data_IF_318249147770
#
_entry.id   IF_318249147770
#
_cell.length_a   1.000
_cell.length_b   1.000
_cell.length_c   1.000
_cell.angle_alpha   90.00
_cell.angle_beta   90.00
_cell.angle_gamma   90.00
#
_symmetry.space_group_name_H-M   'P 1'
#
loop_
_entity.id
_entity.type
_entity.pdbx_description
1 polymer ?
#
# COMPACT_ATOMS: atom_id res chain seq x y z
N UNK A 1 -5.15 33.60 -12.82
CA UNK A 1 -6.93 34.24 -13.21
C UNK A 1 -7.18 33.18 -12.14
N UNK A 2 -7.55 33.22 -11.11
CA UNK A 2 -7.74 32.81 -9.91
C UNK A 2 -9.44 32.37 -10.08
N UNK A 3 -9.78 31.30 -10.57
CA UNK A 3 -11.27 31.29 -10.20
C UNK A 3 -11.86 31.40 -8.91
N UNK A 4 -12.90 32.83 -9.14
CA UNK A 4 -13.53 32.52 -7.54
C UNK A 4 -14.13 31.34 -6.83
N UNK A 5 -13.80 30.90 -5.54
CA UNK A 5 -14.43 29.85 -4.89
C UNK A 5 -16.06 29.87 -5.62
N UNK A 6 -16.34 29.12 -6.38
CA UNK A 6 -18.56 28.68 -6.76
C UNK A 6 -18.65 28.77 -5.24
N UNK A 7 -19.56 29.78 -4.81
CA UNK A 7 -20.62 29.14 -3.87
C UNK A 7 -21.53 28.48 -4.36
N UNK A 8 -21.70 27.38 -3.16
CA UNK A 8 -22.25 26.15 -3.21
C UNK A 8 -23.59 25.83 -2.89
N UNK A 9 -25.04 26.45 -4.15
CA UNK A 9 -25.69 26.19 -3.56
C UNK A 9 -26.55 25.14 -3.32
N UNK A 10 -26.60 24.54 -2.10
CA UNK A 10 -26.80 23.68 -1.42
C UNK A 10 -28.22 22.56 -2.30
N UNK A 11 -28.08 21.54 -2.31
CA UNK A 11 -29.22 20.72 -3.48
C UNK A 11 -30.30 20.59 -2.34
N UNK A 12 -31.58 21.21 -2.16
CA UNK A 12 -32.05 20.99 -1.12
C UNK A 12 -32.55 19.83 -0.69
N UNK A 13 -32.70 18.65 0.19
CA UNK A 13 -33.06 17.52 0.62
C UNK A 13 -32.26 16.44 0.26
N UNK A 14 -31.01 17.11 -0.04
CA UNK A 14 -30.20 16.01 0.26
C UNK A 14 -28.95 16.08 1.23
N UNK A 15 -28.70 15.01 1.96
CA UNK A 15 -27.81 15.03 3.03
C UNK A 15 -26.43 15.02 2.63
N UNK A 16 -25.89 16.03 3.65
CA UNK A 16 -24.27 16.25 3.50
C UNK A 16 -23.51 15.46 4.16
N UNK A 17 -22.44 15.06 3.51
CA UNK A 17 -21.60 13.93 3.84
C UNK A 17 -20.20 14.57 3.85
N UNK A 18 -19.60 14.63 5.03
CA UNK A 18 -18.00 15.05 5.13
C UNK A 18 -17.02 13.77 4.97
N UNK A 19 -16.58 13.57 4.43
CA UNK A 19 -14.93 12.80 3.84
C UNK A 19 -13.88 13.58 4.83
N UNK A 20 -13.14 12.72 5.37
CA UNK A 20 -11.82 12.98 6.29
C UNK A 20 -10.83 12.52 6.03
N UNK A 21 -10.11 13.17 4.97
CA UNK A 21 -8.49 12.35 4.16
C UNK A 21 -8.83 11.81 2.82
N UNK A 22 -7.83 11.64 2.25
CA UNK A 22 -8.18 11.58 0.83
C UNK A 22 -7.26 10.89 0.05
N UNK A 23 -6.88 9.56 1.00
CA UNK A 23 -6.51 8.28 0.70
C UNK A 23 -7.21 7.84 -0.29
N UNK A 24 -6.99 6.55 -0.64
CA UNK A 24 -7.38 5.90 -1.87
C UNK A 24 -9.27 5.55 -1.35
N UNK A 25 -9.02 5.10 0.28
CA UNK A 25 -10.35 5.08 0.99
C UNK A 25 -11.43 6.13 1.10
N UNK A 26 -10.83 7.29 0.91
CA UNK A 26 -11.74 8.44 1.47
C UNK A 26 -11.97 8.96 -0.51
N UNK A 27 -11.36 8.49 -1.34
CA UNK A 27 -11.51 8.88 -2.76
C UNK A 27 -12.44 7.76 -3.25
N UNK A 28 -12.62 6.85 -3.10
CA UNK A 28 -13.44 5.68 -2.96
C UNK A 28 -14.96 6.03 -2.61
N UNK A 29 -14.85 6.89 -0.91
CA UNK A 29 -15.72 6.55 -0.61
C UNK A 29 -16.61 8.00 -1.26
N UNK A 30 -15.80 9.03 -1.43
CA UNK A 30 -16.46 10.44 -1.96
C UNK A 30 -16.81 9.83 -3.33
N UNK A 31 -16.21 9.38 -4.06
CA UNK A 31 -16.61 8.69 -5.68
C UNK A 31 -17.55 7.94 -5.60
N UNK A 32 -17.73 7.10 -4.50
CA UNK A 32 -19.08 6.32 -4.68
C UNK A 32 -20.27 7.16 -4.23
N UNK A 33 -20.21 8.19 -2.97
CA UNK A 33 -21.60 8.75 -2.60
C UNK A 33 -21.70 10.03 -3.73
N UNK A 34 -20.69 10.47 -5.14
CA UNK A 34 -20.97 11.16 -5.82
C UNK A 34 -22.63 11.12 -6.28
N UNK A 35 -22.83 12.09 -6.56
CA UNK A 35 -24.50 12.12 -7.15
C UNK A 35 -25.78 11.61 -6.02
N UNK A 36 -25.06 10.87 -5.13
CA UNK A 36 -26.19 10.75 -4.17
C UNK A 36 -26.58 11.42 -2.73
N UNK A 37 -25.43 12.01 -2.47
CA UNK A 37 -24.84 13.07 -1.39
C UNK A 37 -24.45 14.40 -1.87
N UNK A 38 -24.36 15.70 -1.11
CA UNK A 38 -23.82 16.22 -1.40
C UNK A 38 -22.24 16.25 -0.31
N UNK A 39 -21.41 15.69 -0.96
CA UNK A 39 -20.26 15.23 -0.68
C UNK A 39 -19.12 16.36 -0.37
N UNK A 40 -18.67 16.66 0.83
CA UNK A 40 -17.20 17.17 0.79
C UNK A 40 -16.09 16.91 1.28
N UNK A 41 -14.90 16.74 0.40
CA UNK A 41 -13.61 15.96 0.73
C UNK A 41 -12.88 17.28 1.32
N UNK A 42 -12.19 16.21 2.69
CA UNK A 42 -11.03 17.32 3.46
C UNK A 42 -9.90 16.42 3.23
N UNK A 43 -9.24 17.47 2.75
CA UNK A 43 -7.71 16.79 3.20
C UNK A 43 -6.70 17.47 3.93
N UNK A 44 -5.81 17.25 4.20
CA UNK A 44 -4.78 17.92 5.42
C UNK A 44 -3.35 18.57 4.45
N UNK A 45 -3.28 17.94 3.65
CA UNK A 45 -1.96 18.06 2.82
C UNK A 45 -2.39 19.06 1.64
N UNK A 46 -0.74 19.45 0.96
CA UNK A 46 -1.37 20.49 -0.16
C UNK A 46 -1.51 19.54 -1.32
N UNK A 47 -1.88 18.11 -1.65
CA UNK A 47 -1.74 17.11 -2.36
C UNK A 47 -2.87 16.02 -1.98
N UNK A 48 -3.90 15.51 -2.80
CA UNK A 48 -5.03 15.15 -3.00
C UNK A 48 -4.46 13.03 -2.91
N UNK A 49 -4.64 12.37 -2.18
CA UNK A 49 -4.11 11.18 -2.89
C UNK A 49 -3.31 9.88 -1.42
N UNK A 50 -3.13 11.20 -0.14
CA UNK A 50 -2.10 10.37 0.16
C UNK A 50 -0.83 9.46 -0.10
N UNK A 51 -1.03 8.66 0.03
CA UNK A 51 0.44 7.30 -0.25
C UNK A 51 0.19 6.93 -1.84
N UNK A 52 -1.22 7.33 -2.32
CA UNK A 52 -0.74 7.70 -4.03
C UNK A 52 -0.05 8.99 -4.21
N UNK A 53 1.02 8.85 -4.45
CA UNK A 53 2.46 9.91 -4.64
C UNK A 53 3.08 10.25 -5.94
N UNK A 54 2.83 10.48 -7.01
CA UNK A 54 3.60 10.43 -7.96
C UNK A 54 4.26 12.07 -8.25
N UNK A 55 5.65 11.99 -8.00
CA UNK A 55 6.38 13.00 -8.82
C UNK A 55 6.95 13.54 -10.16
N UNK A 56 6.80 14.70 -10.57
CA UNK A 56 7.58 14.71 -12.32
C UNK A 56 9.37 14.40 -12.08
N UNK A 57 9.44 14.15 -12.71
CA UNK A 57 10.81 13.73 -13.15
C UNK A 57 11.07 14.31 -13.92
N UNK A 58 11.95 15.44 -14.63
CA UNK A 58 12.34 15.57 -16.06
C UNK A 58 13.72 15.39 -16.67
N UNK A 59 13.63 14.48 -17.56
CA UNK A 59 15.15 14.06 -18.10
C UNK A 59 15.14 14.38 -19.46
N UNK A 60 16.55 14.84 -20.04
CA UNK A 60 16.61 14.73 -21.61
C UNK A 60 16.85 13.55 -22.07
N UNK A 61 15.94 13.22 -23.38
CA UNK A 61 15.98 12.21 -24.17
C UNK A 61 17.53 11.94 -24.66
N UNK A 62 17.26 10.50 -25.76
CA UNK A 62 18.82 10.44 -26.19
C UNK A 62 19.20 11.85 -27.28
N UNK A 63 18.12 12.44 -28.13
CA UNK A 63 18.06 13.90 -28.82
C UNK A 63 18.32 14.87 -27.92
N UNK A 64 18.80 14.75 -26.45
CA UNK A 64 19.01 16.51 -25.30
C UNK A 64 17.48 17.12 -25.33
N UNK A 65 16.29 16.49 -25.91
CA UNK A 65 14.81 17.22 -25.77
C UNK A 65 14.44 16.65 -24.25
N UNK A 66 13.66 17.69 -23.40
CA UNK A 66 13.65 17.77 -22.12
C UNK A 66 12.07 16.68 -22.00
N UNK A 67 11.70 15.91 -21.05
CA UNK A 67 11.17 15.07 -21.21
C UNK A 67 10.28 14.11 -19.67
N UNK A 68 9.20 14.72 -19.14
CA UNK A 68 8.90 14.94 -18.19
C UNK A 68 7.80 13.36 -17.96
N UNK A 69 8.15 12.80 -16.80
CA UNK A 69 7.65 11.35 -16.34
C UNK A 69 7.20 11.30 -15.33
N UNK A 70 6.16 11.02 -14.27
CA UNK A 70 4.88 10.82 -13.40
C UNK A 70 5.98 9.39 -13.41
N UNK A 71 6.40 9.76 -11.54
CA UNK A 71 6.76 8.63 -11.01
C UNK A 71 6.34 8.30 -9.49
N UNK A 72 5.64 7.39 -9.83
CA UNK A 72 5.14 7.09 -8.59
C UNK A 72 5.87 6.51 -6.87
N UNK A 73 5.72 6.65 -6.21
CA UNK A 73 6.67 6.46 -4.80
C UNK A 73 6.31 6.06 -3.79
N UNK A 74 4.81 6.02 -3.61
CA UNK A 74 3.99 5.05 -3.06
C UNK A 74 3.24 3.99 -3.59
N UNK A 75 1.69 3.71 -4.11
CA UNK A 75 1.30 3.24 -4.77
C UNK A 75 1.80 2.98 -5.88
N UNK A 76 2.28 1.95 -6.37
CA UNK A 76 3.19 1.16 -7.61
C UNK A 76 2.62 0.68 -8.52
N UNK A 77 1.88 -0.40 -8.40
CA UNK A 77 1.68 -1.69 -8.87
C UNK A 77 0.25 -2.30 -8.48
N UNK A 78 -0.24 -2.93 -9.65
CA UNK A 78 -2.11 -3.79 -9.01
C UNK A 78 -1.83 -5.17 -9.61
N UNK A 79 -2.74 -5.72 -9.70
CA UNK A 79 -3.20 -7.43 -10.29
C UNK A 79 -4.88 -7.55 -10.15
N UNK A 80 -4.73 -8.71 -11.54
CA UNK A 80 -6.45 -8.80 -11.20
C UNK A 80 -6.66 -9.83 -10.52
N UNK A 81 -6.20 -10.29 -9.55
CA UNK A 81 -6.71 -11.19 -8.21
C UNK A 81 -6.29 -10.60 -7.30
N UNK A 82 -5.67 -9.69 -6.50
CA UNK A 82 -5.63 -8.94 -5.64
C UNK A 82 -6.33 -7.82 -5.61
N UNK A 83 -6.34 -7.11 -6.46
CA UNK A 83 -7.27 -5.57 -6.80
C UNK A 83 -8.61 -5.45 -8.01
N UNK A 84 -9.36 -6.43 -7.93
CA UNK A 84 -10.52 -6.45 -8.49
C UNK A 84 -11.33 -5.02 -8.90
N UNK A 85 -11.30 -4.56 -7.16
CA UNK A 85 -12.07 -3.17 -7.48
C UNK A 85 -11.62 -2.18 -7.30
N UNK A 86 -10.15 -2.23 -7.34
CA UNK A 86 -9.27 -1.35 -7.85
C UNK A 86 -9.15 -1.33 -9.42
N UNK A 87 -9.45 -1.80 -10.08
CA UNK A 87 -9.42 -1.86 -11.60
C UNK A 87 -10.77 -1.91 -12.21
N UNK A 88 -11.62 -2.19 -11.21
CA UNK A 88 -13.32 -1.96 -11.68
C UNK A 88 -13.38 -0.38 -11.79
N UNK A 89 -12.51 0.26 -10.78
CA UNK A 89 -12.54 1.65 -10.24
C UNK A 89 -11.99 2.19 -11.62
N UNK A 90 -11.00 1.41 -11.74
CA UNK A 90 -9.82 2.58 -12.83
C UNK A 90 -10.42 2.65 -14.38
N UNK A 91 -11.16 1.19 -14.74
CA UNK A 91 -12.04 1.19 -16.13
C UNK A 91 -13.62 1.91 -15.98
N UNK A 92 -14.36 2.64 -14.69
CA UNK A 92 -15.18 3.43 -14.57
C UNK A 92 -14.44 4.92 -15.00
N UNK A 93 -13.50 4.77 -14.76
CA UNK A 93 -12.60 6.10 -14.15
C UNK A 93 -12.21 6.37 -15.99
N UNK A 94 -11.94 5.50 -16.94
CA UNK A 94 -11.59 5.28 -18.10
C UNK A 94 -9.71 5.75 -17.65
N UNK A 95 -9.13 5.20 -16.45
CA UNK A 95 -7.91 5.21 -16.46
C UNK A 95 -6.75 3.90 -16.81
N UNK A 96 -6.57 4.08 -17.79
CA UNK A 96 -5.48 3.08 -18.43
C UNK A 96 -4.38 2.39 -17.65
N UNK A 97 -4.30 0.85 -17.91
CA UNK A 97 -3.19 0.39 -17.64
C UNK A 97 -2.39 -0.42 -17.99
N UNK A 98 -0.84 -0.71 -17.79
CA UNK A 98 -0.19 -1.06 -18.44
C UNK A 98 0.85 -1.90 -17.68
N UNK A 99 1.36 -3.45 -18.95
CA UNK A 99 1.91 -4.67 -17.86
C UNK A 99 2.94 -3.66 -17.45
N UNK A 100 3.32 -4.61 -16.27
CA UNK A 100 4.61 -4.25 -15.39
C UNK A 100 5.41 -4.79 -14.72
N UNK A 101 6.82 -5.11 -15.17
CA UNK A 101 7.62 -6.31 -14.90
C UNK A 101 8.31 -6.20 -13.37
N UNK A 102 7.41 -6.74 -12.77
CA UNK A 102 7.72 -6.40 -11.35
C UNK A 102 9.30 -7.80 -10.74
N UNK A 103 10.29 -7.48 -11.71
CA UNK A 103 11.36 -8.57 -11.58
C UNK A 103 12.06 -8.37 -10.00
N UNK A 104 12.89 -9.09 -9.44
CA UNK A 104 13.71 -9.42 -8.39
C UNK A 104 15.17 -9.61 -8.90
N UNK A 105 16.06 -8.86 -7.87
CA UNK A 105 17.66 -9.36 -8.03
C UNK A 105 18.11 -8.68 -7.21
N UNK A 106 18.81 -9.75 -6.57
CA UNK A 106 19.60 -9.73 -5.13
C UNK A 106 21.26 -9.23 -5.52
N UNK A 107 21.97 -8.32 -4.73
CA UNK A 107 23.24 -7.98 -4.79
C UNK A 107 23.68 -7.80 -3.48
N UNK A 108 24.77 -9.02 -2.95
CA UNK A 108 25.09 -8.47 -1.79
C UNK A 108 26.17 -8.97 -1.43
N UNK A 109 27.03 -8.14 -0.52
CA UNK A 109 28.75 -8.48 -0.30
C UNK A 109 28.69 -9.85 1.01
N UNK A 110 29.89 -10.45 1.09
CA UNK A 110 29.49 -11.73 2.01
C UNK A 110 29.26 -12.83 1.83
N UNK A 111 28.42 -12.41 0.49
CA UNK A 111 27.36 -13.83 0.29
C UNK A 111 27.30 -14.97 -0.45
N UNK A 112 28.62 -14.26 -1.14
CA UNK A 112 29.15 -14.95 -2.47
C UNK A 112 29.76 -16.14 -1.97
N UNK A 113 30.39 -17.29 -3.15
CA UNK A 113 31.58 -18.09 -2.88
C UNK A 113 32.75 -17.39 -2.56
N UNK A 114 33.57 -18.23 -1.39
CA UNK A 114 34.40 -17.52 -0.55
C UNK A 114 34.66 -16.48 0.07
N UNK A 115 33.11 -15.82 0.18
CA UNK A 115 32.89 -14.93 1.33
C UNK A 115 32.93 -13.28 0.09
N UNK A 116 32.97 -13.66 -1.16
CA UNK A 116 32.70 -12.40 -2.11
C UNK A 116 31.52 -11.87 -2.37
N UNK A 117 31.22 -11.37 -3.33
CA UNK A 117 29.41 -10.83 -3.50
C UNK A 117 28.50 -12.02 -4.17
N UNK A 118 27.41 -12.35 -3.81
CA UNK A 118 26.48 -12.73 -4.49
C UNK A 118 25.38 -12.01 -5.23
N UNK A 119 25.11 -12.40 -6.59
CA UNK A 119 24.30 -11.51 -7.56
C UNK A 119 23.48 -12.77 -8.12
N UNK A 120 22.31 -12.81 -8.26
CA UNK A 120 21.23 -13.33 -8.75
C UNK A 120 20.09 -12.92 -8.98
N UNK A 121 19.34 -13.22 -10.02
CA UNK A 121 17.58 -12.60 -10.29
C UNK A 121 16.73 -14.17 -10.61
N UNK A 122 15.50 -13.89 -10.25
CA UNK A 122 14.52 -14.84 -10.66
C UNK A 122 14.00 -15.49 -11.65
N UNK A 123 14.13 -14.27 -12.70
CA UNK A 123 13.85 -13.97 -13.95
C UNK A 123 13.59 -15.29 -14.99
N UNK A 124 15.00 -15.89 -15.07
CA UNK A 124 15.58 -16.81 -16.17
C UNK A 124 16.51 -17.80 -14.94
N UNK A 125 16.63 -18.83 -15.57
CA UNK A 125 17.84 -20.17 -15.06
C UNK A 125 19.30 -19.67 -16.03
N UNK A 126 19.26 -18.49 -16.31
CA UNK A 126 20.60 -17.73 -16.79
C UNK A 126 20.84 -16.74 -15.78
N UNK A 127 19.71 -16.19 -15.19
CA UNK A 127 19.98 -14.93 -14.32
C UNK A 127 20.05 -15.42 -12.81
N UNK A 128 19.13 -16.81 -12.62
CA UNK A 128 19.65 -17.28 -11.28
C UNK A 128 21.05 -17.85 -11.32
N UNK A 129 21.81 -18.05 -12.31
CA UNK A 129 23.37 -18.32 -12.80
C UNK A 129 24.12 -17.60 -12.97
N UNK A 130 23.17 -16.49 -13.05
CA UNK A 130 24.56 -15.60 -13.93
C UNK A 130 25.95 -15.24 -12.56
N UNK A 131 26.38 -16.00 -11.92
CA UNK A 131 27.45 -16.44 -11.30
C UNK A 131 27.76 -17.54 -11.62
N UNK A 132 28.33 -18.35 -12.71
CA UNK A 132 27.76 -19.79 -13.17
C UNK A 132 29.01 -20.72 -11.93
N UNK A 133 29.68 -20.13 -11.29
CA UNK A 133 30.97 -21.18 -10.11
C UNK A 133 28.97 -21.65 -9.29
N UNK A 134 28.15 -20.66 -9.00
CA UNK A 134 27.04 -20.95 -7.91
C UNK A 134 25.95 -22.29 -8.76
N UNK A 135 26.33 -22.82 -9.69
CA UNK A 135 25.70 -24.29 -10.12
C UNK A 135 26.89 -25.42 -9.15
N UNK A 136 27.75 -25.34 -8.56
CA UNK A 136 28.35 -26.11 -7.75
C UNK A 136 28.56 -25.41 -6.42
N UNK A 137 27.88 -24.79 -6.11
CA UNK A 137 27.79 -24.19 -5.06
C UNK A 137 26.64 -24.93 -4.18
N UNK A 138 27.17 -25.50 -2.74
CA UNK A 138 26.07 -26.60 -2.13
C UNK A 138 25.51 -25.09 -1.49
N UNK A 139 26.46 -24.18 -0.77
CA UNK A 139 24.91 -23.61 0.13
C UNK A 139 24.48 -22.26 -0.86
N UNK A 140 24.51 -22.25 -2.05
CA UNK A 140 23.78 -21.56 -3.54
C UNK A 140 22.33 -22.60 -3.66
N UNK A 141 22.75 -23.88 -3.78
CA UNK A 141 22.12 -24.40 -4.29
C UNK A 141 21.28 -24.97 -3.11
N UNK A 142 21.54 -24.56 -1.78
CA UNK A 142 20.93 -25.20 -0.49
C UNK A 142 19.43 -23.96 -0.35
N UNK A 143 19.94 -22.68 -0.67
CA UNK A 143 19.25 -21.35 -0.46
C UNK A 143 17.96 -21.42 -1.26
N UNK A 144 18.45 -21.92 -3.01
CA UNK A 144 17.66 -21.98 -3.74
C UNK A 144 16.14 -23.21 -3.47
N UNK A 145 16.93 -24.57 -3.10
CA UNK A 145 15.52 -25.85 -2.04
C UNK A 145 15.21 -25.18 -1.32
N UNK A 146 15.53 -24.47 -0.34
CA UNK A 146 15.37 -23.52 0.75
C UNK A 146 13.83 -22.76 0.17
N UNK A 147 14.27 -21.93 -0.66
CA UNK A 147 13.25 -21.14 -1.67
C UNK A 147 12.15 -21.72 -1.78
N UNK A 148 12.00 -22.93 -2.17
CA UNK A 148 11.00 -23.84 -2.82
C UNK A 148 10.46 -24.07 -1.50
N UNK A 149 11.07 -24.87 -0.64
CA UNK A 149 10.68 -25.20 0.12
C UNK A 149 9.43 -24.44 1.31
N UNK A 150 10.02 -23.18 1.53
CA UNK A 150 9.29 -21.85 2.00
C UNK A 150 7.96 -21.78 1.53
N UNK A 151 8.25 -21.81 0.11
CA UNK A 151 7.21 -21.35 -1.02
C UNK A 151 5.53 -22.52 -1.02
N UNK A 152 6.26 -23.85 -0.48
CA UNK A 152 5.42 -25.05 -0.22
C UNK A 152 4.84 -24.88 1.32
N UNK A 153 5.69 -24.41 2.18
CA UNK A 153 4.96 -24.60 3.56
C UNK A 153 3.91 -23.64 3.67
N UNK A 154 4.29 -22.59 3.41
CA UNK A 154 3.58 -21.27 3.35
C UNK A 154 2.49 -21.21 2.68
N UNK A 155 2.55 -21.95 1.44
CA UNK A 155 0.81 -22.17 0.82
C UNK A 155 0.15 -23.57 1.81
N UNK A 156 1.04 -24.34 2.02
CA UNK A 156 -0.24 -25.35 3.20
C UNK A 156 -0.71 -24.56 4.08
N UNK A 157 0.19 -24.18 4.88
CA UNK A 157 -0.43 -22.99 6.20
C UNK A 157 -1.70 -22.55 5.70
N UNK A 158 -1.44 -21.48 4.61
CA UNK A 158 -2.55 -20.98 4.18
C UNK A 158 -3.82 -21.64 3.54
N UNK A 159 -3.62 -22.66 2.99
CA UNK A 159 -4.84 -23.37 2.70
C UNK A 159 -5.44 -24.25 3.54
N UNK A 160 -4.91 -24.32 4.66
CA UNK A 160 -5.32 -24.89 6.16
C UNK A 160 -5.74 -24.23 6.98
N UNK A 161 -5.82 -22.53 6.70
CA UNK A 161 -6.37 -21.64 7.46
C UNK A 161 -5.91 -21.12 9.06
N UNK A 162 -4.64 -21.88 9.35
CA UNK A 162 -3.39 -21.48 9.87
C UNK A 162 -3.30 -20.13 10.16
N UNK A 163 -2.83 -19.48 9.01
CA UNK A 163 -2.52 -17.90 8.82
C UNK A 163 -3.62 -17.35 9.25
N UNK A 164 -4.70 -17.00 10.30
CA UNK A 164 -5.55 -16.35 10.84
C UNK A 164 -5.35 -14.88 11.83
N UNK A 165 -5.60 -14.18 12.26
CA UNK A 165 -5.27 -13.27 13.45
C UNK A 165 -5.30 -13.80 14.36
N UNK A 166 -5.57 -14.51 14.74
CA UNK A 166 -5.37 -15.33 16.17
C UNK A 166 -5.42 -16.99 15.99
N UNK A 167 -4.73 -17.21 15.03
CA UNK A 167 -4.04 -18.49 14.68
C UNK A 167 -2.98 -18.92 15.52
N UNK A 168 -2.71 -20.43 15.69
CA UNK A 168 -0.94 -20.54 15.60
C UNK A 168 0.15 -20.00 15.43
N UNK A 169 -0.17 -19.20 14.17
CA UNK A 169 1.10 -18.55 13.46
C UNK A 169 1.74 -17.05 14.04
N UNK A 170 1.41 -16.75 15.15
CA UNK A 170 1.86 -15.57 16.06
C UNK A 170 3.33 -15.37 16.07
N UNK A 171 3.90 -16.87 16.04
CA UNK A 171 5.47 -16.85 16.82
C UNK A 171 6.21 -15.53 15.72
N UNK A 172 7.13 -14.70 16.08
CA UNK A 172 8.03 -14.17 15.07
C UNK A 172 8.77 -15.35 14.39
N UNK A 173 8.61 -14.11 12.96
CA UNK A 173 9.35 -14.81 11.60
C UNK A 173 11.22 -15.46 12.17
N UNK A 174 11.60 -14.66 12.49
CA UNK A 174 13.26 -15.03 13.15
C UNK A 174 12.81 -16.18 13.86
N UNK A 175 11.85 -16.93 14.96
CA UNK A 175 11.45 -18.11 15.30
C UNK A 175 11.17 -19.59 14.59
N UNK A 176 10.43 -19.02 13.48
CA UNK A 176 9.79 -19.49 12.76
C UNK A 176 10.73 -20.28 11.86
N UNK A 177 12.31 -19.43 11.52
CA UNK A 177 13.11 -19.62 9.91
C UNK A 177 13.66 -20.61 11.04
N UNK A 178 14.48 -20.41 12.49
CA UNK A 178 14.94 -20.63 13.29
C UNK A 178 14.70 -22.76 13.36
N UNK A 179 13.12 -22.97 14.05
CA UNK A 179 12.84 -23.82 14.00
C UNK A 179 12.04 -24.84 12.94
N UNK A 180 12.16 -24.15 11.70
CA UNK A 180 11.96 -24.83 10.63
C UNK A 180 13.17 -25.00 9.85
N UNK A 181 14.23 -24.79 10.16
CA UNK A 181 16.15 -25.05 9.75
C UNK A 181 15.98 -24.50 7.91
N UNK A 182 15.69 -22.94 8.23
CA UNK A 182 16.12 -22.63 7.17
C UNK A 182 17.66 -22.21 7.51
N UNK A 183 18.11 -22.42 6.13
CA UNK A 183 19.61 -22.04 5.99
C UNK A 183 19.68 -20.13 5.88
N UNK A 184 21.36 -19.85 6.67
CA UNK A 184 21.14 -18.42 6.67
C UNK A 184 21.50 -17.51 5.47
N UNK A 185 21.62 -18.75 3.85
CA UNK A 185 21.91 -18.15 2.85
C UNK A 185 20.37 -18.09 2.48
N UNK A 186 19.60 -19.11 2.43
CA UNK A 186 17.89 -18.43 2.31
C UNK A 186 17.90 -17.09 2.99
N UNK A 187 17.90 -16.98 4.44
CA UNK A 187 17.81 -15.67 5.03
C UNK A 187 18.26 -14.34 4.23
N UNK A 188 19.55 -14.54 4.29
CA UNK A 188 20.59 -13.43 4.04
C UNK A 188 19.84 -13.04 2.44
N UNK A 189 20.07 -14.65 1.63
CA UNK A 189 20.59 -13.81 0.56
C UNK A 189 19.38 -13.71 -0.62
N UNK A 190 18.62 -14.10 -0.09
CA UNK A 190 16.28 -14.20 -0.92
C UNK A 190 15.71 -13.42 0.43
N UNK A 191 15.34 -14.36 1.47
CA UNK A 191 14.31 -13.47 2.42
C UNK A 191 14.29 -12.11 3.02
N UNK A 192 15.04 -11.79 3.62
CA UNK A 192 15.35 -10.32 4.07
C UNK A 192 15.53 -9.64 2.96
N UNK A 193 16.15 -9.93 1.62
CA UNK A 193 15.95 -8.61 0.80
C UNK A 193 14.57 -8.88 0.02
N UNK A 194 14.06 -9.69 -0.39
CA UNK A 194 12.35 -9.61 -0.89
C UNK A 194 11.93 -9.24 0.02
N UNK A 195 11.63 -8.88 1.34
CA UNK A 195 10.76 -8.41 2.15
C UNK A 195 11.19 -6.92 2.07
N UNK A 196 12.20 -6.72 2.15
CA UNK A 196 13.27 -5.13 2.13
C UNK A 196 12.76 -4.33 0.92
N UNK A 197 12.26 -4.52 -0.18
CA UNK A 197 11.54 -4.37 -1.20
C UNK A 197 10.06 -3.95 -1.03
N UNK A 198 9.51 -4.64 -0.10
CA UNK A 198 7.80 -4.45 0.18
C UNK A 198 7.38 -3.83 1.71
N UNK A 199 8.42 -4.20 2.59
CA UNK A 199 8.08 -3.31 3.87
C UNK A 199 8.53 -2.16 4.22
N UNK A 200 10.36 -1.83 3.40
CA UNK A 200 10.30 -0.80 3.64
C UNK A 200 10.62 -0.52 4.58
N UNK A 201 11.51 -1.53 5.80
CA UNK A 201 12.00 -1.42 7.11
C UNK A 201 12.93 -2.18 7.50
N UNK A 202 13.55 -1.86 8.66
CA UNK A 202 14.65 -2.42 9.06
C UNK A 202 14.38 -4.06 9.22
N UNK A 203 15.85 -4.71 8.65
CA UNK A 203 15.49 -6.38 8.43
C UNK A 203 15.49 -7.29 10.04
N UNK A 204 15.90 -6.48 10.94
CA UNK A 204 15.51 -6.93 12.46
C UNK A 204 14.25 -6.94 12.49
N UNK A 205 13.55 -5.70 12.40
CA UNK A 205 12.06 -5.69 12.68
C UNK A 205 11.25 -6.78 11.97
N UNK A 206 11.45 -6.93 10.38
CA UNK A 206 10.80 -7.87 9.73
C UNK A 206 10.95 -9.22 10.55
N UNK A 207 12.32 -9.81 11.10
CA UNK A 207 12.03 -10.77 11.85
C UNK A 207 11.15 -11.06 13.04
N UNK A 208 10.23 -10.01 13.89
CA UNK A 208 9.55 -9.79 14.54
C UNK A 208 8.33 -9.78 13.84
N UNK A 209 8.02 -9.41 12.77
CA UNK A 209 6.61 -9.39 12.24
C UNK A 209 6.03 -11.45 12.17
N UNK A 210 4.64 -11.27 12.67
CA UNK A 210 4.05 -12.75 13.14
C UNK A 210 4.06 -13.19 11.59
N UNK A 211 4.04 -14.48 11.62
CA UNK A 211 4.69 -15.37 10.50
C UNK A 211 2.75 -15.65 10.09
N UNK A 212 1.77 -15.65 10.70
CA UNK A 212 0.89 -15.43 9.79
C UNK A 212 0.38 -14.19 9.08
N UNK A 213 0.65 -13.03 9.00
CA UNK A 213 1.17 -11.55 8.55
C UNK A 213 1.76 -11.95 7.12
N UNK A 214 2.95 -13.10 7.38
CA UNK A 214 3.64 -13.12 5.68
C UNK A 214 3.06 -14.15 5.07
N UNK A 215 2.83 -15.11 5.71
CA UNK A 215 1.86 -16.62 4.75
C UNK A 215 0.76 -15.64 4.28
N UNK A 216 -0.17 -14.99 4.66
CA UNK A 216 -0.86 -14.50 4.01
C UNK A 216 -0.69 -13.76 2.88
N UNK A 217 0.28 -12.24 3.32
CA UNK A 217 0.83 -11.23 2.68
C UNK A 217 1.31 -11.81 0.83
N UNK A 218 2.27 -13.31 1.44
CA UNK A 218 2.91 -14.15 0.16
C UNK A 218 2.01 -14.50 -0.39
N UNK A 219 1.30 -15.44 -0.52
CA UNK A 219 0.26 -16.51 -0.58
C UNK A 219 -0.99 -15.86 -1.83
N UNK A 220 -1.44 -14.21 -1.04
CA UNK A 220 -2.40 -13.74 -1.48
C UNK A 220 -1.69 -13.09 -2.33
N UNK A 221 -0.31 -12.37 -2.66
CA UNK A 221 0.31 -11.56 -4.29
C UNK A 221 0.77 -12.63 -5.06
N UNK A 222 1.01 -13.83 -4.64
CA UNK A 222 1.72 -14.65 -5.68
C UNK A 222 3.24 -15.06 -5.42
N UNK A 223 3.83 -13.88 -4.46
CA UNK A 223 5.38 -13.59 -4.04
C UNK A 223 6.07 -15.08 -3.71
N UNK A 224 5.01 -16.29 -3.64
CA UNK A 224 5.65 -17.40 -3.25
C UNK A 224 5.18 -18.44 -4.46
N UNK A 225 4.85 -18.02 -5.44
CA UNK A 225 4.46 -18.76 -6.69
C UNK A 225 5.37 -18.99 -8.13
N UNK A 226 6.27 -20.34 -7.89
CA UNK A 226 7.23 -20.06 -9.13
C UNK A 226 6.79 -20.48 -10.37
N UNK A 227 5.20 -20.93 -10.50
CA UNK A 227 4.94 -20.95 -11.80
C UNK A 227 3.13 -19.96 -11.42
N UNK A 228 2.63 -19.51 -12.57
CA UNK A 228 1.17 -18.76 -12.93
C UNK A 228 1.28 -17.00 -11.84
N UNK A 229 2.35 -16.89 -11.37
CA UNK A 229 2.92 -14.99 -10.86
C UNK A 229 1.68 -14.75 -12.09
N UNK A 230 0.88 -13.50 -10.70
CA UNK A 230 0.03 -12.66 -11.46
C UNK A 230 0.54 -11.67 -12.54
N UNK A 231 0.34 -11.31 -14.10
CA UNK A 231 0.84 -9.68 -14.21
C UNK A 231 0.23 -8.80 -13.66
N UNK A 232 1.60 -8.51 -13.00
CA UNK A 232 1.98 -6.69 -12.84
C UNK A 232 0.99 -5.82 -13.60
N UNK A 233 0.32 -4.50 -13.31
CA UNK A 233 -0.07 -3.62 -13.94
C UNK A 233 0.71 -2.44 -13.09
N UNK A 234 1.00 -0.91 -14.06
CA UNK A 234 0.69 0.42 -13.28
C UNK A 234 -0.03 0.96 -14.29
N UNK A 235 -0.35 2.38 -13.32
CA UNK A 235 -0.81 3.04 -14.35
C UNK A 235 0.13 4.13 -15.12
N UNK A 236 0.18 4.72 -16.50
CA UNK A 236 0.91 5.21 -16.92
C UNK A 236 1.36 6.68 -16.82
N UNK A 237 2.33 7.68 -16.23
CA UNK A 237 2.58 8.78 -15.67
C UNK A 237 2.11 8.41 -14.67
N UNK A 238 1.97 7.34 -13.72
CA UNK A 238 1.55 7.75 -12.70
C UNK A 238 0.11 7.82 -11.60
N UNK A 239 -0.16 7.04 -10.82
CA UNK A 239 -1.41 6.73 -10.11
C UNK A 239 -2.37 7.71 -9.77
N UNK A 240 -1.47 8.99 -9.60
CA UNK A 240 -1.99 10.45 -9.64
C UNK A 240 -3.52 10.85 -10.57
N UNK A 241 -3.20 9.72 -11.65
CA UNK A 241 -4.25 10.07 -12.41
C UNK A 241 -6.01 9.66 -12.03
N UNK A 242 -5.86 8.83 -11.11
CA UNK A 242 -7.32 7.82 -10.60
C UNK A 242 -7.68 8.88 -9.74
N UNK A 243 -6.49 9.81 -8.71
CA UNK A 243 -6.82 10.65 -8.42
C UNK A 243 -7.46 11.94 -8.41
N UNK A 244 -6.51 12.17 -9.48
CA UNK A 244 -7.27 13.48 -10.66
C UNK A 244 -8.66 13.41 -10.79
N UNK A 245 -8.84 12.18 -11.36
CA UNK A 245 -10.38 11.81 -12.31
C UNK A 245 -11.57 12.04 -11.20
N UNK A 246 -11.00 11.31 -9.94
CA UNK A 246 -12.02 11.44 -8.51
C UNK A 246 -11.88 12.89 -8.51
N UNK A 247 -11.52 13.56 -7.80
CA UNK A 247 -11.56 14.97 -7.45
C UNK A 247 -12.32 16.44 -8.77
N UNK A 248 -11.86 15.77 -10.17
CA UNK A 248 -12.37 16.68 -10.73
C UNK A 248 -14.43 16.49 -11.23
N UNK A 249 -14.39 15.27 -10.65
CA UNK A 249 -15.88 15.07 -10.15
C UNK A 249 -16.48 15.38 -8.82
N UNK A 250 -15.96 15.96 -8.26
CA UNK A 250 -16.26 16.28 -6.77
C UNK A 250 -16.69 17.60 -6.94
N UNK A 251 -18.04 17.73 -6.28
CA UNK A 251 -18.48 19.19 -6.48
C UNK A 251 -17.18 20.24 -5.81
N UNK A 252 -17.12 19.67 -4.20
CA UNK A 252 -16.16 20.43 -3.17
C UNK A 252 -14.87 19.39 -2.31
N UNK A 253 -14.03 19.74 -3.15
CA UNK A 253 -12.73 18.77 -2.76
C UNK A 253 -11.57 19.55 -2.20
N UNK A 254 -11.34 20.04 -1.11
CA UNK A 254 -10.09 20.96 -0.48
C UNK A 254 -9.01 20.64 0.38
N UNK A 255 -8.16 21.16 -0.45
CA UNK A 255 -6.79 20.55 0.21
C UNK A 255 -6.45 21.70 1.11
N UNK A 256 -4.86 21.71 2.01
CA UNK A 256 -4.96 22.92 3.13
C UNK A 256 -5.66 22.66 4.37
N UNK A 257 -6.56 21.70 4.54
CA UNK A 257 -7.97 21.61 5.23
C UNK A 257 -8.07 20.99 6.44
N UNK A 258 -6.90 21.19 7.16
CA UNK A 258 -6.98 20.00 7.90
C UNK A 258 -8.17 20.39 8.70
N UNK A 259 -8.75 18.78 9.27
CA UNK A 259 -10.04 19.09 10.40
C UNK A 259 -9.20 19.16 11.61
N UNK A 260 -9.76 19.57 12.86
CA UNK A 260 -9.03 19.50 14.00
C UNK A 260 -9.92 18.93 14.96
N UNK A 261 -11.33 18.69 14.79
CA UNK A 261 -11.92 17.73 15.89
C UNK A 261 -13.48 17.93 14.85
N UNK A 262 -14.22 17.06 15.35
CA UNK A 262 -15.88 16.42 14.83
C UNK A 262 -16.36 16.55 16.57
N UNK A 263 -17.31 17.45 16.35
CA UNK A 263 -18.16 17.59 17.16
C UNK A 263 -19.66 16.79 16.98
N UNK A 264 -19.73 15.38 17.49
CA UNK A 264 -21.61 14.84 16.89
C UNK A 264 -22.62 15.53 18.09
N UNK A 265 -23.52 15.43 17.86
CA UNK A 265 -24.90 15.72 18.18
C UNK A 265 -26.33 15.50 17.64
N UNK A 266 -27.05 15.51 17.71
CA UNK A 266 -28.46 14.65 17.73
C UNK A 266 -28.92 15.11 16.03
N UNK A 267 -28.19 16.63 15.72
CA UNK A 267 -28.74 17.02 14.59
C UNK A 267 -27.43 16.34 13.26
N UNK A 268 -26.55 16.16 13.69
CA UNK A 268 -25.30 15.59 13.18
C UNK A 268 -23.61 15.56 13.56
N UNK A 269 -23.33 16.07 12.68
CA UNK A 269 -21.19 16.31 12.78
C UNK A 269 -20.88 17.85 12.50
N UNK A 270 -20.38 18.22 13.57
CA UNK A 270 -19.71 19.57 13.22
C UNK A 270 -18.36 19.22 12.94
N UNK A 271 -17.86 19.69 11.58
CA UNK A 271 -16.19 19.53 11.24
C UNK A 271 -15.81 20.61 12.15
N UNK A 272 -14.84 20.79 12.25
CA UNK A 272 -13.91 22.36 12.86
C UNK A 272 -12.68 22.09 11.91
N UNK A 273 -12.55 23.34 11.42
CA UNK A 273 -10.81 23.42 10.45
C UNK A 273 -10.72 24.82 11.01
N UNK A 274 -9.27 25.13 10.79
CA UNK A 274 -8.44 26.07 11.08
C UNK A 274 -9.51 27.73 10.52
N UNK A 275 -10.33 27.48 8.98
CA UNK A 275 -10.63 28.41 8.83
C UNK A 275 -13.05 28.48 9.28
N UNK A 276 -13.18 27.65 9.77
CA UNK A 276 -14.58 26.87 9.68
C UNK A 276 -14.69 26.39 10.87
N UNK A 277 -16.14 26.12 11.36
CA UNK A 277 -16.80 25.11 11.41
C UNK A 277 -18.61 25.40 10.95
N UNK A 278 -18.56 23.64 10.15
CA UNK A 278 -19.58 23.61 9.13
C UNK A 278 -20.40 22.13 9.62
N UNK A 279 -21.45 22.01 9.86
CA UNK A 279 -22.42 20.85 9.83
C UNK A 279 -22.54 20.32 8.69
N UNK A 280 -22.36 18.73 8.93
CA UNK A 280 -22.56 17.85 7.77
C UNK A 280 -23.72 16.92 8.86
N UNK A 281 -24.24 16.50 7.78
CA UNK A 281 -25.67 14.95 8.65
C UNK A 281 -24.85 13.72 8.70
N UNK A 282 -23.83 13.98 7.97
CA UNK A 282 -22.83 12.20 8.18
C UNK A 282 -21.33 12.46 7.98
N UNK A 283 -20.62 12.11 8.76
CA UNK A 283 -18.95 11.81 8.29
C UNK A 283 -18.19 10.72 8.05
N UNK A 284 -17.39 10.18 7.39
CA UNK A 284 -16.65 9.22 6.92
C UNK A 284 -15.36 9.88 7.23
N UNK A 285 -14.82 9.08 8.04
CA UNK A 285 -13.76 8.98 8.74
C UNK A 285 -12.94 8.12 7.86
N UNK A 286 -11.29 8.66 6.61
CA UNK A 286 -10.96 7.76 5.34
C UNK A 286 -9.70 7.96 6.69
N UNK A 287 -8.61 8.93 7.57
CA UNK A 287 -7.71 8.35 8.17
C UNK A 287 -7.37 7.31 8.85
N UNK A 288 -5.99 7.57 9.12
CA UNK A 288 -5.92 6.32 10.49
C UNK A 288 -5.98 6.24 11.85
N UNK A 289 -6.06 5.68 12.38
CA UNK A 289 -7.28 5.51 13.61
C UNK A 289 -6.90 5.87 14.74
N UNK A 290 -5.74 6.30 14.96
CA UNK A 290 -5.01 7.26 15.72
C UNK A 290 -5.41 9.16 15.67
N UNK A 291 -5.19 8.81 14.28
CA UNK A 291 -6.22 10.00 13.49
C UNK A 291 -7.68 10.18 14.23
N UNK A 292 -8.30 9.45 13.70
CA UNK A 292 -9.69 9.41 13.50
C UNK A 292 -10.07 9.65 15.54
N UNK A 293 -8.95 8.45 15.85
CA UNK A 293 -9.53 9.23 17.72
C UNK A 293 -8.96 10.38 18.38
N UNK A 294 -8.02 10.62 17.55
CA UNK A 294 -7.30 12.47 18.02
C UNK A 294 -8.93 13.27 17.50
N UNK A 295 -9.53 13.15 16.38
CA UNK A 295 -10.16 13.90 15.64
C UNK A 295 -11.61 13.73 16.99
N UNK A 296 -12.22 12.78 17.40
CA UNK A 296 -13.21 12.44 17.83
C UNK A 296 -12.72 13.07 19.12
N UNK A 297 -11.57 13.23 19.98
CA UNK A 297 -11.64 13.52 21.62
C UNK A 297 -12.40 13.11 22.34
N UNK A 298 -13.08 14.00 22.78
CA UNK A 298 -13.54 13.68 24.49
C UNK A 298 -14.88 13.34 24.16
N UNK A 299 -15.40 13.35 22.39
CA UNK A 299 -16.74 13.20 22.02
C UNK A 299 -16.60 11.02 21.88
N UNK A 300 -15.56 10.66 21.54
CA UNK A 300 -15.06 9.33 21.16
C UNK A 300 -16.06 8.26 22.70
N UNK A 301 -16.56 7.75 21.93
CA UNK A 301 -17.25 6.21 23.05
C UNK A 301 -15.98 5.09 23.55
N UNK A 302 -16.74 4.29 24.46
CA UNK A 302 -15.59 3.95 25.32
C UNK A 302 -15.17 2.38 24.01
N UNK A 303 -16.53 2.39 23.48
CA UNK A 303 -15.97 1.24 21.85
C UNK A 303 -15.10 1.75 21.00
N UNK A 304 -15.27 3.09 20.68
CA UNK A 304 -14.70 3.67 19.37
C UNK A 304 -13.12 3.57 20.53
N UNK A 305 -12.58 4.43 21.12
CA UNK A 305 -11.32 4.60 22.36
C UNK A 305 -10.70 2.91 22.01
N UNK A 306 -11.67 1.86 22.21
CA UNK A 306 -10.55 0.90 22.59
C UNK A 306 -10.53 0.21 21.49
N UNK A 307 -11.30 0.45 20.36
CA UNK A 307 -11.07 -0.39 19.05
C UNK A 307 -9.93 0.63 18.13
N UNK A 308 -9.91 1.79 18.08
CA UNK A 308 -9.29 2.92 17.14
C UNK A 308 -7.73 3.02 17.86
N UNK A 309 -7.41 2.76 19.20
CA UNK A 309 -6.10 2.57 19.88
C UNK A 309 -5.77 1.46 19.94
N UNK A 310 -6.42 0.67 19.78
CA UNK A 310 -5.91 -0.86 19.19
C UNK A 310 -4.90 -1.21 18.51
N UNK A 311 -4.63 -0.41 17.07
CA UNK A 311 -3.87 -0.29 15.92
C UNK A 311 -2.65 0.70 16.37
N UNK A 312 -1.28 -0.11 15.97
CA UNK A 312 -0.16 0.54 16.00
C UNK A 312 0.36 0.84 14.51
N UNK A 313 1.20 2.34 14.56
CA UNK A 313 1.34 2.30 13.25
C UNK A 313 3.13 2.52 13.45
N UNK A 314 3.59 2.34 12.06
CA UNK A 314 5.39 2.96 12.41
C UNK A 314 5.34 4.04 11.04
N UNK A 315 6.55 4.65 11.12
CA UNK A 315 6.77 5.55 10.07
C UNK A 315 7.88 4.67 8.87
N UNK A 316 7.41 5.01 7.96
CA UNK A 316 8.52 4.04 6.91
C UNK A 316 9.70 5.26 6.80
N UNK A 317 10.80 5.44 7.27
CA UNK A 317 11.92 6.18 6.91
C UNK A 317 12.24 6.34 5.27
#
# INVERSE_FOLDING_TARGET
MFAEPRQHLQRPGCARVAVVGSGISGLAAAHTLQGLTDVTLFEAGDYFGGHTHTVDITLPDAQGRQQTFGVDTGFLVLNERTYPNLLALFAQLDVPVVPSDMSFSVQAQGLGPKGGKLEWSGTSLSSVFAQRANLVNPTFLRMLADIVRFNKLCTQLAEQGLDAPSGPLMQPLGDFLRERRFSDAFRDGYFLPMLGCIWSCPTDQMLAFPVATMVRFCHNHGLIQLTQRPQWFTVPQGARRYVQKIVQQLPDARLNSPVRALLRDADGVRVVTDARVEHFDAVVLACHSDQALRLLGDGASDAETDTLAAIRYQTVS
#
